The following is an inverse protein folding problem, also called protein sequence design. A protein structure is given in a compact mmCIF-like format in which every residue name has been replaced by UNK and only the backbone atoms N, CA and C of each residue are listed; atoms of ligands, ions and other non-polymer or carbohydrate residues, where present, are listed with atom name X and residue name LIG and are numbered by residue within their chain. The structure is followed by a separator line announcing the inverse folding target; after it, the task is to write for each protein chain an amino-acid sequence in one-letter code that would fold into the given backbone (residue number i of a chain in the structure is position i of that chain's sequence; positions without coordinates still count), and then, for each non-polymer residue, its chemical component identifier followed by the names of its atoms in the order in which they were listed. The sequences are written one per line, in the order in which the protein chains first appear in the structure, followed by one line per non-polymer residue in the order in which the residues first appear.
data_IF_737661368250
#
_entry.id   IF_737661368250
#
_cell.length_a   1.000
_cell.length_b   1.000
_cell.length_c   1.000
_cell.angle_alpha   90.00
_cell.angle_beta   90.00
_cell.angle_gamma   90.00
#
_symmetry.space_group_name_H-M   'P 1'
#
loop_
_entity.id
_entity.type
_entity.pdbx_description
1 polymer ?
#
# COMPACT_ATOMS: atom_id res chain seq x y z
N UNK A 1 8.18 15.59 2.40
CA UNK A 1 6.72 15.62 1.58
C UNK A 1 7.48 14.82 -0.01
N UNK A 2 6.93 14.00 -0.32
CA UNK A 2 7.66 13.65 -1.44
C UNK A 2 6.93 13.53 -2.36
N UNK A 3 7.54 13.96 -3.76
CA UNK A 3 6.71 14.35 -4.93
C UNK A 3 7.07 13.43 -6.13
N UNK A 4 6.85 13.52 -7.41
CA UNK A 4 7.03 12.72 -8.42
C UNK A 4 8.13 13.47 -9.03
N UNK A 5 8.82 12.94 -9.56
CA UNK A 5 10.76 13.38 -9.74
C UNK A 5 11.93 12.84 -9.19
N UNK A 6 10.88 13.07 -7.44
CA UNK A 6 12.11 12.57 -6.58
C UNK A 6 12.77 11.34 -6.43
N UNK A 7 13.89 11.47 -5.92
CA UNK A 7 14.52 9.99 -5.44
C UNK A 7 13.38 9.10 -4.39
N UNK A 8 12.82 8.03 -4.75
CA UNK A 8 12.72 7.38 -3.68
C UNK A 8 13.29 7.39 -1.85
N UNK A 9 12.78 7.43 -0.88
CA UNK A 9 13.07 7.06 0.59
C UNK A 9 13.92 5.95 0.09
N UNK A 10 14.94 5.63 0.89
CA UNK A 10 15.10 4.05 0.87
C UNK A 10 14.38 3.06 1.43
N UNK A 11 13.90 1.81 0.90
CA UNK A 11 13.59 1.43 1.86
C UNK A 11 14.13 -0.55 1.97
N UNK A 12 14.49 -0.55 2.89
CA UNK A 12 14.94 -2.30 3.13
C UNK A 12 14.59 -2.82 4.27
N UNK A 13 13.93 -3.89 3.80
CA UNK A 13 12.87 -5.42 4.89
C UNK A 13 12.91 -6.31 4.44
N UNK A 14 12.98 -7.20 5.17
CA UNK A 14 12.61 -8.36 5.37
C UNK A 14 11.34 -8.33 4.93
N UNK A 15 10.50 -9.10 3.66
CA UNK A 15 9.85 -9.65 3.66
C UNK A 15 9.12 -10.84 4.61
N UNK A 16 7.75 -10.74 4.74
CA UNK A 16 7.35 -12.18 6.08
C UNK A 16 7.21 -13.40 5.27
N UNK A 17 7.11 -13.36 3.76
CA UNK A 17 8.13 -14.75 3.11
C UNK A 17 8.57 -13.99 1.87
N UNK A 18 9.56 -14.77 1.46
CA UNK A 18 10.60 -14.24 0.20
C UNK A 18 11.91 -13.64 1.12
N UNK A 19 12.50 -13.43 -0.02
CA UNK A 19 13.97 -13.01 -0.15
C UNK A 19 13.95 -11.07 0.70
N UNK A 20 15.06 -10.52 0.85
CA UNK A 20 15.23 -9.28 1.35
C UNK A 20 15.02 -8.65 0.22
N UNK A 21 13.78 -7.57 0.62
CA UNK A 21 13.70 -6.16 -0.40
C UNK A 21 14.42 -5.35 -0.48
N UNK A 22 15.58 -4.51 -1.39
CA UNK A 22 15.96 -3.40 -1.14
C UNK A 22 15.78 -2.18 -2.27
N UNK A 23 15.25 -1.06 -2.12
CA UNK A 23 14.59 -0.32 -2.57
C UNK A 23 15.88 1.00 -2.35
N UNK A 24 15.83 1.88 -3.54
CA UNK A 24 16.53 2.76 -3.74
C UNK A 24 17.03 3.05 -5.31
N UNK A 25 18.13 4.17 -5.42
CA UNK A 25 18.89 5.10 -6.23
C UNK A 25 19.33 4.03 -7.47
N UNK A 26 19.25 2.63 -6.87
CA UNK A 26 19.95 1.46 -8.05
C UNK A 26 18.53 0.43 -8.57
N UNK A 27 17.13 0.96 -8.59
CA UNK A 27 16.34 0.54 -8.89
C UNK A 27 16.41 0.23 -10.52
N UNK A 28 16.34 -0.86 -10.75
CA UNK A 28 16.46 -1.70 -12.41
C UNK A 28 14.91 -1.53 -12.94
N UNK A 29 13.71 -2.29 -11.91
CA UNK A 29 12.72 -2.68 -12.01
C UNK A 29 11.42 -1.73 -11.60
N UNK A 30 10.41 -1.09 -12.44
CA UNK A 30 9.77 -0.21 -11.31
C UNK A 30 8.92 -1.24 -10.47
N UNK A 31 8.96 -0.31 -8.91
CA UNK A 31 8.48 -1.44 -7.98
C UNK A 31 6.92 -0.42 -7.40
N UNK A 32 5.93 -0.90 -7.56
CA UNK A 32 4.73 -0.49 -7.09
C UNK A 32 4.77 -0.49 -5.11
N UNK A 33 5.06 0.53 -4.26
CA UNK A 33 4.83 0.55 -2.98
C UNK A 33 3.26 0.80 -2.79
N UNK A 34 3.01 -0.01 -1.60
CA UNK A 34 1.22 0.24 -1.24
C UNK A 34 1.56 0.24 0.01
N UNK A 35 1.62 1.30 0.86
CA UNK A 35 1.32 1.34 2.37
C UNK A 35 -0.24 0.96 2.61
N UNK A 36 -0.32 0.30 3.47
CA UNK A 36 -1.61 0.19 4.42
C UNK A 36 -2.24 -0.14 5.56
N UNK A 37 -2.83 0.08 6.36
CA UNK A 37 -3.10 1.32 8.07
C UNK A 37 -3.06 -0.27 9.12
N UNK A 38 -3.61 -1.61 8.27
CA UNK A 38 -3.73 -2.60 9.58
C UNK A 38 -4.48 -3.67 8.76
N UNK A 39 -4.41 -5.05 8.82
CA UNK A 39 -4.35 -6.02 7.97
C UNK A 39 -5.78 -6.56 8.54
N UNK A 40 -6.28 -6.22 9.54
CA UNK A 40 -7.51 -6.50 10.01
C UNK A 40 -8.53 -5.72 9.63
N UNK A 41 -8.11 -4.42 9.04
CA UNK A 41 -9.57 -3.32 8.14
C UNK A 41 -10.07 -4.06 7.13
N UNK A 42 -10.88 -3.87 7.15
CA UNK A 42 -12.35 -4.22 5.92
C UNK A 42 -11.55 -3.64 4.87
N UNK A 43 -11.34 -2.40 4.67
CA UNK A 43 -11.01 -1.82 3.23
C UNK A 43 -9.72 -2.62 3.04
N UNK A 44 -8.49 -2.33 4.07
CA UNK A 44 -7.31 -3.18 3.80
C UNK A 44 -7.20 -4.59 3.08
N UNK A 45 -8.15 -5.00 3.61
CA UNK A 45 -8.70 -6.52 3.00
C UNK A 45 -9.42 -6.27 1.63
N UNK A 46 -9.88 -5.20 1.55
CA UNK A 46 -10.52 -4.81 -0.08
C UNK A 46 -9.47 -4.21 -0.49
N UNK A 47 -8.27 -3.65 -0.22
CA UNK A 47 -7.42 -2.76 -0.92
C UNK A 47 -6.53 -3.93 -1.85
N UNK A 48 -6.10 -5.22 -0.56
CA UNK A 48 -5.00 -6.33 -1.03
C UNK A 48 -5.97 -6.95 -1.89
N UNK A 49 -6.99 -7.63 -1.80
CA UNK A 49 -7.69 -8.33 -2.83
C UNK A 49 -7.89 -7.58 -3.89
N UNK A 50 -7.98 -6.13 -4.12
CA UNK A 50 -7.91 -5.75 -5.02
C UNK A 50 -6.44 -5.80 -6.66
N UNK A 51 -5.39 -5.50 -5.28
CA UNK A 51 -3.66 -5.45 -5.68
C UNK A 51 -3.89 -6.95 -6.29
N UNK A 52 -4.10 -8.13 -5.67
CA UNK A 52 -3.94 -9.42 -5.64
C UNK A 52 -5.05 -10.05 -6.86
N UNK A 53 -5.95 -9.17 -7.15
CA UNK A 53 -6.71 -9.76 -8.53
C UNK A 53 -6.06 -9.22 -9.95
N UNK A 54 -5.13 -8.22 -9.56
CA UNK A 54 -4.65 -7.23 -10.64
C UNK A 54 -2.76 -7.67 -10.59
N UNK A 55 -2.28 -8.43 -10.08
CA UNK A 55 -1.25 -8.73 -9.72
C UNK A 55 -0.33 -8.63 -10.83
N UNK A 56 -1.22 -9.55 -11.25
CA UNK A 56 -0.44 -10.20 -12.73
C UNK A 56 -0.49 -9.28 -13.98
N UNK A 57 -0.88 -8.07 -13.56
CA UNK A 57 -1.03 -7.25 -14.74
C UNK A 57 0.75 -6.22 -14.27
N UNK A 58 0.56 -6.22 -12.95
CA UNK A 58 2.18 -5.09 -12.72
C UNK A 58 3.30 -6.34 -12.81
N UNK A 59 2.91 -7.78 -13.08
CA UNK A 59 4.01 -8.61 -13.43
C UNK A 59 4.61 -8.40 -14.83
N UNK A 60 3.24 -9.02 -15.15
CA UNK A 60 3.36 -8.67 -17.17
C UNK A 60 4.19 -7.18 -17.91
N UNK A 61 4.21 -6.14 -17.28
CA UNK A 61 4.62 -4.96 -17.54
C UNK A 61 5.78 -4.65 -16.74
N UNK A 62 6.49 -5.68 -16.17
CA UNK A 62 7.83 -6.01 -15.38
C UNK A 62 7.92 -4.87 -14.19
N UNK A 63 6.84 -4.64 -13.57
CA UNK A 63 6.60 -4.26 -12.41
C UNK A 63 6.42 -5.40 -11.11
N UNK A 64 7.67 -4.56 -10.16
CA UNK A 64 7.16 -5.53 -9.10
C UNK A 64 6.29 -4.71 -8.08
N UNK A 65 5.42 -5.23 -6.91
CA UNK A 65 4.36 -5.21 -6.16
C UNK A 65 4.80 -5.38 -4.80
N UNK A 66 4.96 -4.29 -4.07
CA UNK A 66 5.41 -4.22 -2.42
C UNK A 66 4.55 -3.38 -1.60
N UNK A 67 4.06 -4.49 -0.49
CA UNK A 67 3.19 -3.45 0.20
C UNK A 67 3.68 -3.54 2.01
N UNK A 68 3.52 -2.41 2.46
CA UNK A 68 4.06 -2.20 3.87
C UNK A 68 3.03 -1.89 4.98
N UNK A 69 2.90 -2.47 6.08
CA UNK A 69 1.91 -2.14 6.93
C UNK A 69 2.43 -2.15 8.26
N UNK A 70 1.80 -1.06 9.22
CA UNK A 70 2.21 -1.48 10.49
C UNK A 70 1.94 -2.84 11.38
N UNK A 71 1.09 -3.67 10.80
CA UNK A 71 0.51 -4.52 11.59
C UNK A 71 1.65 -5.53 11.91
N UNK A 72 1.48 -6.52 13.16
CA UNK A 72 2.91 -6.89 14.25
C UNK A 72 2.96 -8.12 12.69
N UNK A 73 4.25 -8.98 13.06
CA UNK A 73 4.74 -9.76 12.28
C UNK A 73 3.88 -11.28 12.38
N UNK A 74 3.18 -11.47 13.26
CA UNK A 74 2.58 -12.73 13.52
C UNK A 74 1.58 -12.39 13.16
N UNK A 75 0.57 -11.15 13.15
CA UNK A 75 -0.53 -11.33 12.50
C UNK A 75 -0.48 -11.25 11.03
N UNK A 76 0.87 -10.58 10.27
CA UNK A 76 1.18 -10.88 8.75
C UNK A 76 1.29 -12.31 8.30
N UNK A 77 1.82 -13.01 9.31
CA UNK A 77 2.44 -14.38 9.19
C UNK A 77 1.12 -15.36 8.68
N UNK A 78 0.23 -14.92 9.52
CA UNK A 78 -1.08 -16.02 9.45
C UNK A 78 -1.91 -15.28 8.23
N UNK A 79 -2.11 -13.88 7.77
CA UNK A 79 -3.03 -13.03 6.46
C UNK A 79 -2.30 -13.34 5.48
N UNK A 80 -0.99 -13.60 5.46
CA UNK A 80 -0.20 -13.81 3.94
C UNK A 80 -0.75 -14.77 2.81
N UNK A 81 -0.75 -16.13 3.92
CA UNK A 81 -1.17 -17.26 3.34
C UNK A 81 -2.13 -17.65 2.92
N UNK A 82 -3.19 -17.14 4.18
CA UNK A 82 -4.78 -17.03 4.14
C UNK A 82 -5.45 -16.52 2.99
N UNK A 83 -4.48 -15.12 2.73
CA UNK A 83 -5.33 -14.27 1.06
C UNK A 83 -4.61 -14.79 0.20
N UNK A 84 -3.32 -15.54 0.14
CA UNK A 84 -2.91 -16.00 -1.22
C UNK A 84 -2.42 -15.04 -1.91
N UNK A 85 -1.43 -13.95 -0.67
CA UNK A 85 -0.78 -12.72 -1.15
C UNK A 85 0.53 -13.49 -2.56
N UNK A 86 0.79 -12.33 -3.24
CA UNK A 86 1.82 -13.25 -4.21
C UNK A 86 2.70 -12.25 -4.26
N UNK A 87 2.79 -11.19 -3.57
CA UNK A 87 3.93 -9.95 -3.06
C UNK A 87 4.30 -9.66 -1.98
N UNK A 88 5.45 -9.53 -2.25
CA UNK A 88 5.63 -9.41 -0.75
C UNK A 88 4.97 -8.27 0.48
N UNK A 89 5.10 -8.32 2.00
CA UNK A 89 4.69 -7.25 2.64
C UNK A 89 5.47 -7.50 3.80
N UNK A 90 6.18 -6.00 4.04
CA UNK A 90 6.71 -5.52 5.19
C UNK A 90 5.97 -4.98 6.21
N UNK A 91 6.39 -5.73 7.29
CA UNK A 91 6.07 -5.05 8.98
C UNK A 91 6.75 -3.98 9.09
N UNK A 92 6.23 -2.89 9.31
CA UNK A 92 6.56 -1.82 9.97
C UNK A 92 6.35 -0.94 11.16
N UNK A 93 6.26 -1.90 11.92
CA UNK A 93 5.59 -1.33 13.43
C UNK A 93 5.97 -0.03 14.33
N UNK A 94 7.60 0.30 13.77
CA UNK A 94 7.71 1.59 14.24
C UNK A 94 7.50 2.71 13.30
N UNK A 95 6.98 2.56 12.47
CA UNK A 95 6.51 3.81 11.22
C UNK A 95 7.62 3.72 10.58
N UNK A 96 9.16 3.42 11.02
CA UNK A 96 9.79 4.34 10.33
C UNK A 96 9.86 4.29 8.74
N UNK A 97 9.36 3.38 8.09
CA UNK A 97 9.10 3.75 6.59
C UNK A 97 7.84 4.93 5.81
N UNK A 98 6.85 4.50 6.57
CA UNK A 98 5.71 5.02 7.13
C UNK A 98 6.01 6.57 6.63
N UNK A 99 7.10 7.24 7.70
CA UNK A 99 7.30 8.77 8.00
C UNK A 99 8.17 8.71 7.40
N UNK A 100 9.37 8.39 6.56
CA UNK A 100 10.29 8.52 5.89
C UNK A 100 9.58 9.08 3.96
N UNK A 101 8.74 7.89 3.69
CA UNK A 101 7.75 8.21 2.86
C UNK A 101 6.66 9.57 2.82
N UNK A 102 6.43 9.75 4.49
CA UNK A 102 5.43 11.20 4.36
C UNK A 102 3.99 10.83 4.55
N UNK A 103 4.02 9.89 4.45
CA UNK A 103 2.60 8.88 4.77
C UNK A 103 1.87 9.11 6.13
N UNK A 104 1.32 9.53 6.48
CA UNK A 104 0.29 10.21 7.77
C UNK A 104 -0.44 9.41 8.37
N UNK A 105 -1.18 10.00 9.63
CA UNK A 105 -2.33 10.04 9.94
C UNK A 105 -3.44 10.92 9.64
N UNK A 106 -4.84 10.32 9.22
CA UNK A 106 -5.97 11.09 9.25
C UNK A 106 -6.24 11.90 11.05
N UNK A 107 -5.58 13.00 11.04
CA UNK A 107 -5.33 13.73 11.92
C UNK A 107 -6.77 14.19 12.80
N UNK A 108 -8.02 14.48 11.42
CA UNK A 108 -9.34 14.83 12.48
C UNK A 108 -10.45 13.43 12.09
N UNK A 109 -10.25 12.37 11.41
CA UNK A 109 -11.10 11.40 10.57
C UNK A 109 -12.12 12.11 10.10
N UNK A 110 -11.49 13.68 9.71
CA UNK A 110 -12.91 14.60 8.59
C UNK A 110 -12.69 13.77 7.23
N UNK A 111 -11.32 13.38 6.47
CA UNK A 111 -11.09 12.68 5.28
C UNK A 111 -12.04 11.64 5.37
N UNK A 112 -11.89 10.69 6.44
CA UNK A 112 -12.63 9.27 6.65
C UNK A 112 -14.19 10.34 6.54
N UNK A 113 -14.99 10.85 7.24
CA UNK A 113 -16.44 11.53 7.23
C UNK A 113 -16.42 11.46 6.41
N UNK A 114 -15.93 12.67 5.33
CA UNK A 114 -16.17 13.78 4.54
C UNK A 114 -16.39 12.12 2.80
N UNK A 115 -15.59 11.26 2.72
CA UNK A 115 -15.60 9.94 1.95
C UNK A 115 -16.99 9.03 1.95
N UNK A 116 -17.43 8.98 3.51
CA UNK A 116 -18.39 8.09 4.00
C UNK A 116 -19.41 9.03 3.66
N UNK A 117 -19.50 10.16 3.17
CA UNK A 117 -20.84 11.23 3.24
C UNK A 117 -21.10 11.13 1.86
N UNK A 118 -19.86 11.73 0.86
CA UNK A 118 -20.04 12.62 -0.44
C UNK A 118 -20.18 11.24 -1.69
N UNK A 119 -19.59 10.03 -1.50
CA UNK A 119 -20.31 8.94 -2.36
C UNK A 119 -19.25 7.52 -2.05
N UNK A 120 -19.89 6.85 -1.98
CA UNK A 120 -19.19 5.55 -1.96
C UNK A 120 -20.14 4.56 -1.55
N UNK A 121 -21.60 4.10 -1.28
CA UNK A 121 -22.36 2.94 -1.03
C UNK A 121 -21.78 1.59 -1.11
N UNK A 122 -21.41 1.73 -2.43
CA UNK A 122 -20.83 0.29 -3.35
C UNK A 122 -19.19 0.41 -2.79
N UNK A 123 -18.52 1.24 -2.70
CA UNK A 123 -17.16 1.03 -2.46
C UNK A 123 -16.99 0.77 -0.72
N UNK A 124 -17.95 1.35 0.14
CA UNK A 124 -17.78 1.12 1.59
C UNK A 124 -18.72 -0.51 1.69
N UNK A 125 -19.94 -0.84 0.81
CA UNK A 125 -20.32 -1.85 0.91
C UNK A 125 -19.17 -3.35 0.71
N UNK A 126 -18.70 -3.06 -0.45
CA UNK A 126 -17.42 -3.80 -1.18
C UNK A 126 -16.27 -3.83 0.10
N UNK A 127 -15.93 -2.80 0.64
CA UNK A 127 -15.24 -2.85 1.90
C UNK A 127 -15.64 -4.10 2.81
N UNK A 128 -16.36 -3.28 3.04
CA UNK A 128 -17.02 -3.93 4.91
C UNK A 128 -17.34 -5.68 4.42
N UNK A 129 -17.90 -6.03 3.34
CA UNK A 129 -17.90 -7.32 2.73
C UNK A 129 -16.48 -7.87 3.40
N UNK A 130 -15.39 -7.89 3.28
CA UNK A 130 -14.55 -8.23 3.87
C UNK A 130 -13.98 -8.68 5.18
N UNK A 131 -15.16 -8.21 6.12
CA UNK A 131 -15.56 -8.23 7.22
C UNK A 131 -14.37 -7.93 8.13
N UNK A 132 -14.33 -7.06 9.71
CA UNK A 132 -13.57 -6.88 10.06
C UNK A 132 -12.70 -7.66 10.95
N UNK A 133 -11.38 -7.95 10.50
CA UNK A 133 -10.47 -8.62 11.89
C UNK A 133 -10.01 -7.92 13.06
N UNK A 134 -9.50 -8.63 13.79
CA UNK A 134 -8.38 -7.73 15.32
C UNK A 134 -7.74 -6.37 14.18
N UNK A 135 -8.41 -5.62 15.40
CA UNK A 135 -7.97 -4.26 15.26
C UNK A 135 -6.38 -4.03 15.56
N UNK A 136 -5.21 -4.01 14.57
CA UNK A 136 -3.89 -4.13 15.33
C UNK A 136 -3.28 -2.61 14.43
N UNK A 137 -2.71 -1.56 15.58
CA UNK A 137 -2.25 -0.08 14.70
C UNK A 137 -3.15 0.43 15.60
N UNK A 138 -2.62 1.93 15.20
CA UNK A 138 -3.45 3.30 15.04
C UNK A 138 -4.64 3.22 13.92
N UNK A 139 -5.77 3.21 14.04
CA UNK A 139 -7.60 3.41 12.97
C UNK A 139 -6.96 4.92 12.47
N UNK A 140 -5.90 5.49 12.47
CA UNK A 140 -6.39 6.69 11.46
C UNK A 140 -5.01 6.80 10.72
N UNK A 141 -3.96 5.71 10.34
CA UNK A 141 -3.52 5.41 9.28
C UNK A 141 -3.94 5.71 8.62
N UNK A 142 -3.72 6.43 7.30
CA UNK A 142 -3.88 6.37 5.61
C UNK A 142 -2.89 5.79 5.10
N UNK A 143 -3.62 5.26 3.81
CA UNK A 143 -2.75 4.15 3.14
C UNK A 143 -2.41 5.40 2.22
N UNK A 144 -1.08 4.82 1.52
CA UNK A 144 -0.77 5.80 0.50
C UNK A 144 0.32 5.03 -0.86
N UNK A 145 -0.02 4.82 -1.95
CA UNK A 145 0.75 4.22 -3.27
C UNK A 145 1.62 5.28 -4.18
N UNK A 146 2.15 4.46 -4.26
CA UNK A 146 3.46 5.16 -5.42
C UNK A 146 4.30 4.11 -6.33
N UNK A 147 4.15 4.86 -7.19
CA UNK A 147 5.51 4.06 -8.38
C UNK A 147 6.98 4.18 -8.21
N UNK A 148 8.01 3.39 -7.97
CA UNK A 148 8.91 3.80 -7.89
C UNK A 148 9.51 3.26 -9.36
N UNK A 149 10.19 3.96 -10.34
CA UNK A 149 10.61 3.89 -11.25
C UNK A 149 12.28 3.24 -11.47
N UNK A 150 12.74 3.39 -13.04
CA UNK A 150 14.09 2.72 -12.64
C UNK A 150 15.13 3.69 -12.41
N UNK A 151 15.96 3.91 -11.23
CA UNK A 151 17.00 5.18 -11.01
C UNK A 151 16.54 5.49 -9.45
N UNK A 152 15.39 4.77 -9.14
CA UNK A 152 14.62 4.76 -7.86
C UNK A 152 13.88 6.13 -7.67
N UNK A 153 13.42 6.39 -8.90
CA UNK A 153 12.67 8.20 -9.12
C UNK A 153 11.03 7.55 -8.72
N UNK A 154 10.41 8.46 -7.89
CA UNK A 154 8.70 8.37 -8.04
C UNK A 154 8.46 9.04 -8.99
N UNK A 155 7.97 8.07 -9.75
CA UNK A 155 6.71 8.26 -11.52
C UNK A 155 5.52 8.62 -10.94
N UNK A 156 4.70 7.79 -9.52
CA UNK A 156 3.90 8.33 -9.07
C UNK A 156 3.74 8.53 -7.54
N UNK A 157 2.82 9.10 -7.03
CA UNK A 157 2.53 9.68 -5.43
C UNK A 157 0.71 10.12 -5.46
N UNK A 158 0.57 9.00 -4.27
CA UNK A 158 -0.92 9.31 -4.11
C UNK A 158 -0.84 8.50 -2.70
N UNK A 159 -0.75 9.69 -1.41
CA UNK A 159 -1.41 10.13 -0.30
C UNK A 159 -2.81 10.09 -0.33
N UNK A 160 -3.71 8.69 0.28
CA UNK A 160 -4.96 8.57 0.73
C UNK A 160 -5.11 9.83 1.59
N UNK A 161 -6.46 10.67 1.10
CA UNK A 161 -7.14 11.04 1.60
C UNK A 161 -8.34 10.94 2.77
N UNK A 162 -8.37 9.38 2.93
CA UNK A 162 -9.05 8.51 3.77
C UNK A 162 -8.62 7.51 4.00
N UNK A 163 -9.08 6.55 5.55
CA UNK A 163 -8.72 5.23 5.73
C UNK A 163 -9.52 4.28 4.77
N UNK A 164 -10.18 4.69 4.20
CA UNK A 164 -11.23 3.59 3.33
C UNK A 164 -10.35 3.95 1.38
N UNK A 165 -10.01 4.51 1.27
CA UNK A 165 -9.09 5.27 0.08
C UNK A 165 -8.64 3.51 -0.40
N UNK A 166 -8.89 2.76 -1.69
CA UNK A 166 -8.14 2.05 -2.27
C UNK A 166 -7.14 2.09 -3.45
N UNK A 167 -6.35 1.53 -3.54
CA UNK A 167 -5.52 1.62 -4.43
C UNK A 167 -5.86 2.14 -5.51
N UNK A 168 -5.52 3.27 -6.42
CA UNK A 168 -5.64 3.49 -8.03
C UNK A 168 -5.10 2.24 -9.13
N UNK A 169 -5.23 1.50 -8.93
CA UNK A 169 -4.30 0.73 -10.14
C UNK A 169 -3.70 0.95 -11.11
N UNK A 170 -5.30 1.58 -12.01
CA UNK A 170 -4.82 1.69 -13.31
C UNK A 170 -3.85 2.98 -13.83
N UNK A 171 -3.93 3.97 -12.80
CA UNK A 171 -3.00 4.68 -12.62
C UNK A 171 -1.58 4.71 -12.17
N UNK A 172 -1.66 3.51 -11.46
CA UNK A 172 -0.43 2.81 -11.31
C UNK A 172 0.32 2.06 -12.27
N UNK A 173 -0.34 1.75 -13.13
CA UNK A 173 -0.02 0.69 -14.08
C UNK A 173 0.11 1.62 -15.37
N UNK A 174 -0.92 2.74 -15.51
CA UNK A 174 -0.12 4.01 -16.83
C UNK A 174 1.48 4.43 -16.07
N UNK A 175 1.73 4.60 -15.18
CA UNK A 175 2.98 5.34 -14.22
C UNK A 175 4.15 4.70 -14.36
N UNK A 176 3.65 3.10 -14.05
CA UNK A 176 4.94 1.67 -14.48
C UNK A 176 4.98 2.34 -16.10
N UNK A 177 3.78 1.62 -17.11
CA UNK A 177 4.36 1.67 -18.49
C UNK A 177 5.09 3.14 -19.10
N UNK A 178 5.04 3.97 -18.61
CA UNK A 178 5.54 5.47 -19.06
C UNK A 178 7.25 5.69 -18.80
N UNK A 179 7.56 4.82 -18.29
CA UNK A 179 9.04 4.50 -17.91
C UNK A 179 10.41 4.20 -19.21
#
# INVERSE_FOLDING_TARGET
MVSVGDIAPALVGQPVFGLPVELGAKQRHPVAVCFVRHLGSPFCRAALAQLQARYAEFDVVGAQVLVITPSPFEVATDFVPRHQLLFPVICDPDRAHFEAWGVGLDRSLLGTVKTLALGGLPELADGLSYGQGRVDGDPRQLPAWFVVGPGGRLRFVRLGASVTEGPPIDAMLEAVCSA
#
